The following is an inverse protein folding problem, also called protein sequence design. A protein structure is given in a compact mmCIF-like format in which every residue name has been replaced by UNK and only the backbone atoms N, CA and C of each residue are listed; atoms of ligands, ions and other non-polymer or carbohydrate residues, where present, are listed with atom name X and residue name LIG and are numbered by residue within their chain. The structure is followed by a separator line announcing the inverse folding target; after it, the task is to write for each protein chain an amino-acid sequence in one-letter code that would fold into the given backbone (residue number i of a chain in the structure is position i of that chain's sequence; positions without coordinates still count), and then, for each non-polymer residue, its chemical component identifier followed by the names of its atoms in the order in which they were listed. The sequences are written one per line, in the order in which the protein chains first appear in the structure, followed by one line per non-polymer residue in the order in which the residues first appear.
data_IF_439445805175
#
_entry.id   IF_439445805175
#
_cell.length_a   1.000
_cell.length_b   1.000
_cell.length_c   1.000
_cell.angle_alpha   90.00
_cell.angle_beta   90.00
_cell.angle_gamma   90.00
#
_symmetry.space_group_name_H-M   'P 1'
#
loop_
_entity.id
_entity.type
_entity.pdbx_description
1 polymer ?
#
# COMPACT_ATOMS: atom_id res chain seq x y z
N UNK A 1 -8.87 9.96 0.14
CA UNK A 1 -7.39 9.88 -0.42
C UNK A 1 -6.15 9.12 -0.80
N UNK A 2 -4.63 8.81 -1.81
CA UNK A 2 -4.23 8.00 -1.98
C UNK A 2 -3.13 7.69 -1.25
N UNK A 3 -2.24 6.80 -1.02
CA UNK A 3 -1.65 7.10 -0.25
C UNK A 3 -0.53 5.48 -0.36
N UNK A 4 0.58 5.04 -0.56
CA UNK A 4 1.51 4.38 -0.70
C UNK A 4 2.32 3.50 0.82
N UNK A 5 2.55 2.53 0.88
CA UNK A 5 2.88 2.09 1.89
C UNK A 5 4.26 1.08 1.77
N UNK A 6 4.90 0.66 2.50
CA UNK A 6 5.93 -0.45 2.67
C UNK A 6 5.46 -1.88 3.26
N UNK A 7 5.42 -3.00 2.50
CA UNK A 7 5.50 -4.24 3.28
C UNK A 7 5.95 -5.21 2.67
N UNK A 8 5.77 -6.41 3.36
CA UNK A 8 6.48 -7.22 2.46
C UNK A 8 5.19 -8.46 2.53
N UNK A 9 5.43 -8.89 1.47
CA UNK A 9 4.61 -9.77 1.60
C UNK A 9 4.76 -11.66 1.34
N UNK A 10 4.32 -12.48 2.12
CA UNK A 10 4.54 -14.08 1.94
C UNK A 10 3.37 -14.81 1.07
N UNK A 11 3.57 -15.96 0.15
CA UNK A 11 2.93 -16.37 -0.73
C UNK A 11 2.38 -17.27 0.36
N UNK A 12 1.50 -17.78 0.32
CA UNK A 12 0.59 -19.00 1.28
C UNK A 12 0.95 -20.04 0.83
N UNK A 13 1.24 -20.35 -0.15
CA UNK A 13 1.86 -21.94 -1.30
C UNK A 13 2.75 -22.20 -0.70
N UNK A 14 2.78 -23.08 0.07
CA UNK A 14 4.40 -23.94 0.76
C UNK A 14 5.34 -24.28 -0.39
N UNK A 15 4.74 -24.38 -1.63
CA UNK A 15 5.59 -24.81 -2.74
C UNK A 15 6.06 -24.04 -3.50
N UNK A 16 5.92 -22.86 -3.58
CA UNK A 16 5.82 -21.92 -4.24
C UNK A 16 7.32 -21.15 -4.01
N UNK A 17 8.33 -21.06 -5.16
CA UNK A 17 9.56 -20.85 -5.25
C UNK A 17 9.63 -19.15 -5.02
N UNK A 18 8.57 -18.30 -5.11
CA UNK A 18 8.34 -16.95 -4.84
C UNK A 18 7.54 -16.35 -3.63
N UNK A 19 8.95 -17.49 -2.85
CA UNK A 19 7.92 -17.88 -1.25
C UNK A 19 7.72 -15.85 -0.07
N UNK A 20 8.66 -14.71 -0.98
CA UNK A 20 8.60 -13.76 -0.03
C UNK A 20 9.00 -12.91 -1.16
N UNK A 21 8.41 -11.52 -1.20
CA UNK A 21 8.93 -10.23 -1.56
C UNK A 21 8.93 -9.01 -1.18
N UNK A 22 9.53 -8.34 -0.55
CA UNK A 22 9.29 -6.55 -0.37
C UNK A 22 8.43 -5.74 -1.47
N UNK A 23 7.47 -4.98 -1.07
CA UNK A 23 7.10 -4.11 -2.12
C UNK A 23 6.94 -2.66 -1.04
N UNK A 24 7.75 -1.36 -1.64
CA UNK A 24 7.00 -0.23 -1.12
C UNK A 24 6.53 0.74 -1.92
N UNK A 25 5.46 -0.06 -3.03
CA UNK A 25 4.41 0.66 -3.05
C UNK A 25 3.30 -0.69 -3.24
N UNK A 26 2.70 -0.56 -1.92
CA UNK A 26 1.09 -1.22 -1.72
C UNK A 26 0.51 0.23 -1.39
N UNK A 27 -0.63 -0.01 -2.74
CA UNK A 27 -1.37 1.36 -3.02
C UNK A 27 -2.75 1.45 -1.87
N UNK A 28 -2.56 2.54 -1.18
CA UNK A 28 -3.68 2.45 -0.05
C UNK A 28 -4.69 3.32 -0.41
N UNK A 29 -5.96 3.52 -0.11
CA UNK A 29 -7.20 4.30 -0.24
C UNK A 29 -7.66 4.39 1.61
N UNK A 30 -7.71 6.22 1.76
CA UNK A 30 -7.55 6.36 3.50
C UNK A 30 -9.11 7.39 3.00
N UNK A 31 -10.23 6.50 3.03
CA UNK A 31 -11.46 7.55 2.95
C UNK A 31 -11.85 7.92 4.57
N UNK A 32 -12.42 9.66 4.59
CA UNK A 32 -13.08 9.83 5.85
C UNK A 32 -14.54 10.29 5.22
N UNK A 33 -15.38 9.93 6.38
CA UNK A 33 -16.87 10.23 6.29
C UNK A 33 -17.25 11.44 7.43
N UNK A 34 -18.46 11.77 7.33
CA UNK A 34 -19.11 12.86 7.72
C UNK A 34 -19.33 12.74 9.17
N UNK A 35 -19.49 11.47 9.70
CA UNK A 35 -19.69 10.99 10.91
C UNK A 35 -18.16 10.74 11.52
N UNK A 36 -17.30 11.18 11.15
CA UNK A 36 -16.00 11.53 11.52
C UNK A 36 -15.26 10.07 11.65
N UNK A 37 -15.77 9.04 11.18
CA UNK A 37 -15.18 7.71 11.06
C UNK A 37 -13.67 8.16 10.06
N UNK A 38 -13.51 6.48 10.25
CA UNK A 38 -12.33 6.24 8.63
C UNK A 38 -12.21 5.15 8.51
N UNK A 39 -11.93 4.83 7.03
CA UNK A 39 -11.62 3.38 6.41
C UNK A 39 -10.20 3.37 6.25
N UNK A 40 -9.42 2.50 6.44
CA UNK A 40 -7.95 2.50 5.58
C UNK A 40 -7.94 1.47 4.68
N UNK A 41 -7.96 1.24 3.61
CA UNK A 41 -7.94 0.19 3.02
C UNK A 41 -6.64 -0.02 2.07
N UNK A 42 -6.07 -1.04 2.52
CA UNK A 42 -4.63 -1.27 1.74
C UNK A 42 -4.82 -3.03 0.63
N UNK A 43 -4.47 -2.30 -0.54
CA UNK A 43 -4.75 -2.79 -1.47
C UNK A 43 -3.53 -4.16 -1.58
N UNK A 44 -3.74 -5.20 -1.22
CA UNK A 44 -2.88 -6.63 -1.48
C UNK A 44 -2.00 -6.56 -3.10
N UNK A 45 -0.94 -7.97 -2.79
CA UNK A 45 -0.63 -8.10 -3.93
C UNK A 45 -0.66 -9.40 -4.38
N UNK A 46 -0.40 -9.94 -5.66
CA UNK A 46 -0.62 -11.39 -5.13
C UNK A 46 1.08 -12.10 -5.80
N UNK A 47 1.56 -13.52 -5.80
CA UNK A 47 2.83 -13.89 -5.90
C UNK A 47 3.06 -14.21 -7.20
N UNK A 48 4.31 -13.55 -8.06
CA UNK A 48 4.28 -13.49 -9.40
C UNK A 48 4.08 -15.09 -10.34
N UNK A 49 5.23 -15.72 -9.11
CA UNK A 49 5.47 -16.90 -9.27
C UNK A 49 4.01 -18.12 -9.68
N UNK A 50 3.19 -18.03 -9.00
CA UNK A 50 1.66 -19.19 -8.88
C UNK A 50 0.42 -18.22 -8.92
N UNK A 51 0.78 -16.50 -8.82
CA UNK A 51 -0.23 -15.61 -9.28
C UNK A 51 -1.41 -15.43 -7.82
N UNK A 52 -1.17 -16.10 -6.45
CA UNK A 52 -1.40 -16.70 -5.43
C UNK A 52 -1.53 -14.78 -3.99
N UNK A 53 -2.87 -14.70 -3.98
CA UNK A 53 -3.06 -13.54 -2.81
C UNK A 53 -1.87 -13.69 -1.93
N UNK A 54 -1.32 -12.96 -1.61
CA UNK A 54 0.18 -13.14 -0.69
C UNK A 54 -0.34 -12.56 0.70
N UNK A 55 0.08 -12.84 1.56
CA UNK A 55 0.01 -12.32 3.05
C UNK A 55 0.86 -11.54 3.20
N UNK A 56 0.00 -10.33 3.36
CA UNK A 56 0.80 -8.85 3.90
C UNK A 56 1.18 -9.03 4.71
N UNK A 57 2.51 -8.31 5.48
CA UNK A 57 2.73 -7.94 6.93
C UNK A 57 3.34 -6.55 6.82
N UNK A 58 2.61 -5.03 6.79
CA UNK A 58 2.66 -3.96 6.51
C UNK A 58 4.20 -3.85 7.59
N UNK A 59 4.71 -2.92 7.49
CA UNK A 59 5.79 -1.61 8.00
C UNK A 59 4.85 -0.85 8.74
N UNK A 60 5.26 -0.97 10.52
CA UNK A 60 3.94 -0.11 11.07
C UNK A 60 3.81 0.78 11.06
N UNK A 61 5.41 1.82 11.25
CA UNK A 61 5.48 2.66 11.26
C UNK A 61 5.20 3.62 10.19
N UNK A 62 5.26 2.94 9.32
CA UNK A 62 4.92 3.99 7.55
C UNK A 62 3.24 3.98 7.92
N UNK A 63 2.73 2.83 8.19
CA UNK A 63 1.29 2.84 8.06
C UNK A 63 0.53 3.91 9.38
N UNK A 64 1.09 3.91 10.54
CA UNK A 64 1.05 4.99 11.82
C UNK A 64 1.14 6.25 10.89
N UNK A 65 2.47 6.79 10.64
CA UNK A 65 2.55 7.61 9.84
C UNK A 65 1.58 8.28 9.12
N UNK A 66 1.39 7.58 7.95
CA UNK A 66 0.55 8.05 6.89
C UNK A 66 -0.77 8.64 6.90
N UNK A 67 -1.85 7.07 8.02
CA UNK A 67 -3.02 7.21 7.97
C UNK A 67 -3.08 8.39 9.23
N UNK A 68 -1.68 8.70 9.54
CA UNK A 68 -2.23 10.08 10.94
C UNK A 68 -2.19 10.91 10.51
N UNK A 69 -1.07 11.31 9.38
CA UNK A 69 -0.69 12.37 8.65
C UNK A 69 -2.09 13.08 8.04
N UNK A 70 -3.36 11.74 7.69
CA UNK A 70 -4.31 12.62 6.81
C UNK A 70 -5.61 12.65 7.92
N UNK A 71 -5.70 12.06 9.15
CA UNK A 71 -6.72 11.90 9.97
C UNK A 71 -6.43 13.89 10.40
N UNK A 72 -5.14 13.60 10.85
CA UNK A 72 -4.48 15.44 11.44
C UNK A 72 -4.98 16.39 10.25
N UNK A 73 -4.40 15.88 9.42
CA UNK A 73 -4.68 17.22 8.23
C UNK A 73 -6.08 17.29 8.05
N UNK A 74 -7.19 16.50 8.17
CA UNK A 74 -8.73 16.45 7.77
C UNK A 74 -8.98 17.28 9.03
N UNK A 75 -8.58 17.25 10.05
CA UNK A 75 -8.86 17.37 11.53
C UNK A 75 -8.27 19.45 11.44
N UNK A 76 -7.56 20.17 10.28
CA UNK A 76 -7.04 21.64 10.12
C UNK A 76 -5.69 21.05 11.42
N UNK A 77 -5.00 20.40 11.84
CA UNK A 77 -3.57 20.58 12.68
C UNK A 77 -2.66 20.32 11.13
N UNK A 78 -1.99 21.50 11.20
CA UNK A 78 -0.87 22.21 10.53
C UNK A 78 0.30 20.93 10.37
N UNK A 79 0.20 20.48 9.33
CA UNK A 79 1.08 19.02 9.37
C UNK A 79 1.90 19.29 7.92
N UNK A 80 3.25 18.56 7.90
CA UNK A 80 4.44 18.82 7.06
C UNK A 80 4.11 17.27 6.09
N UNK A 81 4.35 17.55 5.21
CA UNK A 81 3.91 16.44 4.15
C UNK A 81 4.69 15.65 4.76
N UNK A 82 4.80 13.70 5.02
CA UNK A 82 5.81 13.02 4.99
C UNK A 82 6.17 12.93 4.10
N UNK A 83 7.96 12.60 4.67
CA UNK A 83 8.75 12.63 3.80
C UNK A 83 8.15 11.74 2.38
N UNK A 84 8.22 11.92 1.38
CA UNK A 84 8.60 11.46 0.20
C UNK A 84 9.47 10.04 0.09
N UNK A 85 8.97 8.64 0.65
CA UNK A 85 10.15 7.80 0.07
C UNK A 85 10.16 7.63 -0.96
N UNK A 86 10.83 8.23 -1.74
CA UNK A 86 11.59 8.15 -3.23
C UNK A 86 12.56 6.86 -2.82
N UNK A 87 11.75 5.69 -2.18
CA UNK A 87 12.95 4.67 -2.15
C UNK A 87 13.17 4.22 -3.45
N UNK A 88 14.30 4.56 -4.06
CA UNK A 88 14.77 4.65 -5.35
C UNK A 88 15.18 2.96 -5.57
N UNK A 89 15.15 2.48 -4.55
CA UNK A 89 15.60 1.11 -4.13
C UNK A 89 14.23 0.13 -4.20
N UNK A 90 13.18 0.54 -4.28
CA UNK A 90 11.81 -0.04 -4.71
C UNK A 90 11.65 -1.13 -5.62
N UNK A 91 11.99 -2.54 -5.33
CA UNK A 91 11.35 -3.12 -6.90
C UNK A 91 10.17 -2.64 -7.73
N UNK A 92 10.34 -2.32 -9.10
CA UNK A 92 9.68 -1.64 -10.00
C UNK A 92 7.73 -2.25 -9.67
N UNK A 93 7.39 -0.82 -9.50
CA UNK A 93 5.93 -1.57 -9.95
C UNK A 93 5.09 -2.50 -10.46
N UNK A 94 4.96 -3.53 -9.97
CA UNK A 94 4.05 -4.46 -10.92
C UNK A 94 2.36 -4.70 -10.79
N UNK A 95 2.19 -3.98 -11.98
CA UNK A 95 0.30 -3.74 -12.26
C UNK A 95 -0.08 -5.05 -12.40
N UNK A 96 0.38 -5.88 -13.10
CA UNK A 96 -0.47 -7.17 -13.10
C UNK A 96 -0.21 -8.02 -11.68
N UNK A 97 0.62 -7.50 -11.18
CA UNK A 97 0.34 -7.98 -9.56
C UNK A 97 -0.41 -7.30 -8.35
N UNK A 98 -0.50 -6.36 -8.88
CA UNK A 98 -1.24 -5.27 -7.55
C UNK A 98 -2.33 -5.04 -7.89
N UNK A 99 -3.40 -5.49 -6.60
CA UNK A 99 -4.58 -5.44 -6.67
C UNK A 99 -5.58 -3.94 -6.98
N UNK A 100 -4.71 -3.26 -6.62
CA UNK A 100 -5.51 -2.00 -6.72
C UNK A 100 -5.02 -1.44 -8.02
N UNK A 101 -4.28 -1.91 -9.00
CA UNK A 101 -3.80 -1.75 -10.39
C UNK A 101 -5.08 -2.54 -10.72
N UNK A 102 -5.38 -4.02 -10.54
CA UNK A 102 -6.29 -4.45 -11.07
C UNK A 102 -8.11 -4.35 -11.14
N UNK A 103 -8.05 -3.20 -9.74
CA UNK A 103 -9.28 -2.29 -9.13
C UNK A 103 -9.36 -1.47 -10.06
N UNK A 104 -8.17 -0.87 -11.39
CA UNK A 104 -8.49 0.55 -11.86
C UNK A 104 -8.22 1.39 -11.10
N UNK A 105 -7.49 1.46 -9.57
CA UNK A 105 -7.60 2.69 -8.76
C UNK A 105 -6.40 3.20 -8.91
N UNK A 106 -5.63 2.67 -9.08
CA UNK A 106 -3.76 2.88 -8.97
C UNK A 106 -3.46 4.38 -10.03
N UNK A 107 -3.14 5.07 -9.62
CA UNK A 107 -3.50 6.18 -10.75
C UNK A 107 -1.92 6.35 -11.15
N UNK A 108 -1.01 5.21 -10.82
CA UNK A 108 0.53 5.33 -11.47
C UNK A 108 0.29 4.17 -12.52
N UNK A 109 -0.23 3.62 -12.80
CA UNK A 109 -0.35 3.10 -13.96
C UNK A 109 -1.10 3.61 -15.48
N UNK A 110 -1.59 4.75 -15.14
CA UNK A 110 -1.40 5.79 -16.24
C UNK A 110 -0.64 7.02 -16.29
N UNK A 111 0.42 6.37 -17.12
CA UNK A 111 1.08 7.27 -17.46
C UNK A 111 0.66 8.04 -18.80
#
# INVERSE_FOLDING_TARGET
HQTNLVATFRCPNPTCKGRRWPSGVVFTAIHAYHDNTYNATVYNQRCRACNTLGNIKLDVDVYVERVSYWLKKWAGVKMEPPHAEENKNTPLYEEEHCEGCKAGLCRRGRR
#
